data_IF_023910466123
#
_entry.id   IF_023910466123
#
_cell.length_a   1.000
_cell.length_b   1.000
_cell.length_c   1.000
_cell.angle_alpha   90.00
_cell.angle_beta   90.00
_cell.angle_gamma   90.00
#
_symmetry.space_group_name_H-M   'P 1'
#
loop_
_entity.id
_entity.type
_entity.pdbx_description
1 polymer ?
#
# COMPACT_ATOMS: atom_id res chain seq x y z
N UNK A 1 17.21 -3.76 4.41
CA UNK A 1 16.43 -4.39 3.68
C UNK A 1 15.14 -4.43 4.26
N UNK A 2 14.34 -5.25 4.85
CA UNK A 2 12.99 -5.57 5.63
C UNK A 2 12.78 -4.94 6.19
N UNK A 3 14.04 -4.09 7.77
CA UNK A 3 13.82 -3.44 8.21
C UNK A 3 13.44 -1.50 7.75
N UNK A 4 14.04 -1.54 6.40
CA UNK A 4 13.45 -0.24 6.10
C UNK A 4 12.52 -0.41 5.39
N UNK A 5 11.22 -1.22 5.26
CA UNK A 5 10.31 -1.22 4.34
C UNK A 5 9.40 -1.68 6.06
N UNK A 6 9.28 -2.43 6.61
CA UNK A 6 8.88 -1.89 8.36
C UNK A 6 9.01 -1.20 9.32
N UNK A 7 10.06 -0.05 8.82
CA UNK A 7 9.88 1.19 9.48
C UNK A 7 9.20 2.22 8.39
N UNK A 8 9.04 2.17 7.39
CA UNK A 8 8.19 2.93 6.60
C UNK A 8 6.56 2.57 6.73
N UNK A 9 6.87 1.63 6.90
CA UNK A 9 4.67 1.33 7.25
C UNK A 9 4.69 1.58 8.60
N UNK A 10 5.60 0.89 9.89
CA UNK A 10 4.98 1.51 11.10
C UNK A 10 5.27 3.18 11.14
N UNK A 11 6.21 3.98 10.27
CA UNK A 11 5.72 5.53 10.17
C UNK A 11 4.48 5.79 9.85
N UNK A 12 3.71 5.32 8.74
CA UNK A 12 2.66 5.57 8.21
C UNK A 12 1.56 5.47 9.11
N UNK A 13 1.56 3.92 9.93
CA UNK A 13 0.90 3.91 10.86
C UNK A 13 0.85 4.32 12.59
N UNK A 14 2.33 5.31 12.25
CA UNK A 14 2.16 6.23 13.72
C UNK A 14 1.21 7.59 13.10
N UNK A 15 1.12 8.01 11.95
CA UNK A 15 0.19 9.01 11.71
C UNK A 15 -1.21 8.47 11.89
N UNK A 16 -1.93 7.31 11.49
CA UNK A 16 -3.35 7.01 12.14
C UNK A 16 -3.44 6.79 13.87
N UNK A 17 -2.10 6.54 14.67
CA UNK A 17 -2.11 6.57 15.97
C UNK A 17 -2.36 7.92 16.47
N UNK A 18 -1.54 8.98 16.00
CA UNK A 18 -1.45 10.75 16.51
C UNK A 18 -2.82 10.86 15.92
N UNK A 19 -3.27 10.65 15.35
CA UNK A 19 -4.81 11.32 14.57
C UNK A 19 -5.86 10.59 15.19
N UNK A 20 -5.96 9.07 15.32
CA UNK A 20 -7.15 8.00 15.98
C UNK A 20 -6.81 7.78 17.13
N UNK A 21 -5.15 7.74 17.93
CA UNK A 21 -5.45 6.80 18.91
C UNK A 21 -5.15 5.10 18.45
N UNK A 22 -4.79 4.75 17.16
CA UNK A 22 -5.02 3.58 16.59
C UNK A 22 -3.64 2.62 17.19
N UNK A 23 -3.45 1.63 17.45
CA UNK A 23 -2.20 0.74 17.82
C UNK A 23 -1.30 0.08 16.18
N UNK A 24 -0.28 1.56 16.08
CA UNK A 24 0.37 1.39 15.14
C UNK A 24 0.53 -0.14 14.54
N UNK A 25 1.00 -1.54 15.27
CA UNK A 25 1.34 -2.45 14.89
C UNK A 25 -0.17 -3.78 14.29
N UNK A 26 -0.85 -3.34 15.15
CA UNK A 26 -2.41 -4.10 15.08
C UNK A 26 -3.05 -3.28 13.60
N UNK A 27 -3.03 -1.81 13.18
CA UNK A 27 -3.00 -1.45 12.33
C UNK A 27 -2.68 -1.95 10.86
N UNK A 28 -0.51 -1.54 11.11
CA UNK A 28 -0.51 -2.45 10.16
C UNK A 28 -0.77 -3.46 9.62
N UNK A 29 -0.91 -4.78 10.42
CA UNK A 29 -1.73 -6.45 10.19
C UNK A 29 -2.84 -5.95 9.13
N UNK A 30 -3.73 -5.24 9.59
CA UNK A 30 -4.97 -4.79 8.85
C UNK A 30 -4.56 -4.22 7.66
N UNK A 31 -4.44 -3.31 7.10
CA UNK A 31 -4.00 -2.43 6.12
C UNK A 31 -2.66 -3.68 5.21
N UNK A 32 -1.81 -4.52 5.78
CA UNK A 32 -1.72 -5.80 5.16
C UNK A 32 -2.47 -6.91 4.60
N UNK A 33 -3.48 -7.17 5.44
CA UNK A 33 -4.55 -7.92 5.04
C UNK A 33 -5.91 -7.68 4.06
N UNK A 34 -5.63 -6.28 3.99
CA UNK A 34 -6.33 -5.43 2.92
C UNK A 34 -6.01 -5.11 1.80
N UNK A 35 -4.84 -5.04 2.07
CA UNK A 35 -3.99 -4.84 0.60
C UNK A 35 -3.80 -6.33 0.15
N UNK A 36 -3.62 -7.26 0.70
CA UNK A 36 -3.48 -8.65 0.20
C UNK A 36 -5.09 -9.08 -0.24
N UNK A 37 -6.00 -9.06 0.19
CA UNK A 37 -7.20 -9.59 -0.32
C UNK A 37 -7.81 -8.48 -1.81
N UNK A 38 -7.16 -6.83 -1.43
CA UNK A 38 -7.81 -6.02 -2.24
C UNK A 38 -6.81 -6.70 -4.22
N UNK A 39 -5.57 -6.61 -3.31
CA UNK A 39 -4.72 -7.13 -4.50
C UNK A 39 -5.31 -8.38 -5.49
N UNK A 40 -5.34 -9.64 -4.18
CA UNK A 40 -6.28 -10.63 -5.34
C UNK A 40 -7.73 -11.03 -6.21
N UNK A 41 -8.65 -9.80 -5.76
CA UNK A 41 -9.47 -9.24 -6.48
C UNK A 41 -9.28 -8.68 -8.27
N UNK A 42 -8.05 -8.08 -8.16
CA UNK A 42 -8.01 -7.58 -9.64
C UNK A 42 -7.69 -8.13 -10.58
N UNK A 43 -8.42 -7.68 -11.56
CA UNK A 43 -7.89 -8.54 -13.21
C UNK A 43 -6.13 -8.29 -12.94
N UNK A 44 -5.25 -7.85 -12.77
CA UNK A 44 -3.92 -8.03 -13.14
C UNK A 44 -3.38 -8.46 -12.01
N UNK A 45 -3.96 -9.77 -10.99
CA UNK A 45 -3.41 -10.68 -10.29
C UNK A 45 -2.62 -11.73 -10.83
N UNK A 46 -3.41 -12.64 -11.70
CA UNK A 46 -2.62 -13.53 -12.59
C UNK A 46 -1.23 -13.22 -13.27
N UNK A 47 -1.54 -11.94 -13.71
CA UNK A 47 0.05 -11.10 -14.27
C UNK A 47 0.52 -10.82 -13.28
N UNK A 48 0.86 -10.41 -11.95
CA UNK A 48 1.58 -10.41 -10.76
C UNK A 48 2.37 -11.33 -10.34
N UNK A 49 1.47 -12.53 -10.14
CA UNK A 49 1.99 -13.75 -9.78
C UNK A 49 2.82 -14.25 -11.16
N UNK A 50 3.05 -14.00 -12.62
CA UNK A 50 3.33 -14.25 -13.07
C UNK A 50 4.96 -13.79 -13.22
N UNK A 51 4.50 -12.36 -13.04
CA UNK A 51 6.04 -12.23 -12.89
C UNK A 51 6.73 -11.25 -11.73
N UNK A 52 6.28 -12.22 -9.99
CA UNK A 52 6.67 -12.04 -9.07
C UNK A 52 6.55 -10.86 -8.54
N UNK A 53 5.42 -9.71 -8.87
CA UNK A 53 5.33 -9.01 -8.25
C UNK A 53 4.88 -8.82 -6.81
N UNK A 54 4.91 -8.55 -5.76
CA UNK A 54 4.47 -9.33 -4.32
C UNK A 54 3.05 -7.52 -4.17
N UNK A 55 2.09 -7.56 -3.61
CA UNK A 55 1.02 -6.98 -2.75
C UNK A 55 1.75 -5.66 -2.25
N UNK A 56 2.61 -5.64 -1.76
CA UNK A 56 3.28 -4.58 -0.81
C UNK A 56 4.53 -3.78 -1.52
N UNK A 57 5.17 -4.22 -2.79
CA UNK A 57 5.29 -3.54 -4.13
C UNK A 57 4.31 -2.60 -4.41
N UNK A 58 3.23 -2.89 -4.51
CA UNK A 58 2.12 -1.60 -5.41
C UNK A 58 1.51 -0.69 -4.21
N UNK A 59 2.11 -1.19 -2.98
CA UNK A 59 2.04 0.11 -1.97
C UNK A 59 2.34 1.56 -1.81
N UNK A 60 3.65 1.04 -3.40
CA UNK A 60 4.81 2.58 -3.34
C UNK A 60 5.14 2.28 -4.73
N UNK A 61 5.20 1.51 -5.72
CA UNK A 61 5.94 1.42 -7.11
C UNK A 61 4.87 1.93 -7.67
N UNK A 62 5.53 2.35 -9.02
CA UNK A 62 4.29 3.35 -10.18
C UNK A 62 4.44 2.32 -11.07
N UNK A 63 5.10 1.43 -10.94
CA UNK A 63 5.22 0.27 -12.22
C UNK A 63 5.45 1.11 -13.53
N UNK A 64 6.33 1.85 -13.81
CA UNK A 64 6.43 2.60 -14.95
C UNK A 64 7.75 2.09 -15.67
N UNK A 65 8.57 1.21 -15.46
CA UNK A 65 9.00 -0.08 -16.17
C UNK A 65 9.45 -1.21 -16.10
N UNK A 66 9.24 -2.14 -16.61
CA UNK A 66 9.14 -2.05 -17.90
C UNK A 66 7.74 -2.02 -18.53
N UNK A 67 7.68 -1.54 -20.11
CA UNK A 67 6.72 -0.83 -20.90
C UNK A 67 5.78 -1.51 -21.46
N UNK A 68 5.53 -3.38 -20.16
CA UNK A 68 4.52 -4.01 -20.98
C UNK A 68 3.13 -3.50 -20.95
N UNK A 69 2.10 -3.83 -21.66
CA UNK A 69 0.70 -4.06 -21.35
C UNK A 69 0.42 -4.24 -19.90
N UNK A 70 0.78 -5.21 -19.20
CA UNK A 70 0.65 -5.58 -17.85
C UNK A 70 1.35 -4.76 -16.99
N UNK A 71 2.20 -4.18 -17.26
CA UNK A 71 2.79 -3.04 -16.38
C UNK A 71 2.02 -1.11 -16.44
N UNK A 72 1.13 -1.14 -17.76
CA UNK A 72 0.45 0.01 -17.62
C UNK A 72 -0.75 -0.30 -17.31
N UNK A 73 -1.06 -1.27 -17.26
CA UNK A 73 -2.62 -1.65 -16.12
C UNK A 73 -2.12 -1.66 -14.94
N UNK A 74 -1.15 -1.97 -14.47
CA UNK A 74 -0.31 -1.96 -13.00
C UNK A 74 -0.25 -0.83 -12.76
N UNK A 75 0.28 0.52 -13.59
CA UNK A 75 0.68 1.56 -13.46
C UNK A 75 -0.91 2.73 -13.33
N UNK A 76 -1.69 1.94 -14.15
CA UNK A 76 -3.53 3.07 -14.16
C UNK A 76 -3.80 2.43 -12.40
N UNK A 77 -3.67 1.23 -12.52
CA UNK A 77 -4.38 0.97 -11.04
C UNK A 77 -3.86 0.65 -10.13
N UNK A 78 -2.24 1.56 -9.69
CA UNK A 78 -1.39 1.43 -8.48
C UNK A 78 -2.45 2.62 -7.61
N UNK A 79 -2.24 4.01 -8.17
CA UNK A 79 -3.16 4.83 -7.57
C UNK A 79 -4.02 4.61 -6.03
N UNK A 80 -5.13 3.84 -7.61
CA UNK A 80 -6.00 3.27 -6.50
C UNK A 80 -6.22 2.39 -5.53
N UNK A 81 -5.40 1.41 -5.99
CA UNK A 81 -4.95 0.56 -5.10
C UNK A 81 -4.53 0.96 -3.57
N UNK A 82 -3.06 1.98 -3.85
CA UNK A 82 -2.43 2.62 -2.49
C UNK A 82 -4.08 2.98 -1.74
N UNK A 83 -4.80 3.77 -2.59
CA UNK A 83 -5.80 4.23 -1.44
C UNK A 83 -6.79 3.42 -1.01
N UNK A 84 -7.17 2.94 -2.05
CA UNK A 84 -8.30 1.49 -1.17
C UNK A 84 -7.60 1.04 -0.08
N UNK A 85 -6.65 0.47 -0.68
CA UNK A 85 -5.87 -0.81 0.55
C UNK A 85 -5.44 0.06 2.16
N UNK A 86 -5.21 1.35 2.27
CA UNK A 86 -5.07 2.18 3.30
C UNK A 86 -6.58 2.72 3.45
N UNK A 87 -7.51 2.86 2.77
CA UNK A 87 -8.68 3.40 3.13
C UNK A 87 -9.54 2.19 3.76
N UNK A 88 -9.74 1.00 3.29
CA UNK A 88 -10.08 -0.47 3.79
C UNK A 88 -9.56 -0.79 5.17
N UNK A 89 -8.44 -0.17 5.24
CA UNK A 89 -7.76 -0.04 6.69
C UNK A 89 -8.27 -0.01 7.47
N UNK A 90 -8.42 1.17 7.53
CA UNK A 90 -8.90 2.38 8.32
C UNK A 90 -10.16 1.73 8.65
N UNK A 91 -11.04 1.71 7.38
CA UNK A 91 -12.58 1.12 7.96
C UNK A 91 -12.57 0.13 8.70
N UNK A 92 -12.02 -1.07 8.17
CA UNK A 92 -11.74 -2.05 9.32
C UNK A 92 -11.26 -1.77 10.70
N UNK A 93 -10.51 -0.77 11.11
CA UNK A 93 -10.00 -0.51 12.11
C UNK A 93 -11.47 0.46 12.90
N UNK A 94 -12.87 0.60 12.36
CA UNK A 94 -13.99 1.63 12.52
C UNK A 94 -13.46 2.73 12.43
N UNK A 95 -12.85 3.30 11.54
CA UNK A 95 -12.51 4.67 11.24
C UNK A 95 -13.36 4.90 9.74
N UNK A 96 -14.45 5.92 8.97
CA UNK A 96 -14.33 5.87 7.78
C UNK A 96 -14.09 7.47 7.54
N UNK A 97 -12.58 7.56 7.29
CA UNK A 97 -12.07 9.10 6.84
C UNK A 97 -11.40 8.51 5.71
N UNK A 98 -12.11 8.57 4.40
CA UNK A 98 -11.40 8.11 3.30
C UNK A 98 -10.34 9.85 2.55
N UNK A 99 -10.55 10.34 3.00
CA UNK A 99 -9.18 11.48 2.65
C UNK A 99 -8.59 11.05 3.93
N UNK A 100 -8.47 10.76 4.97
CA UNK A 100 -6.85 10.26 5.65
C UNK A 100 -6.52 9.00 5.10
N UNK A 101 -7.33 8.06 4.67
CA UNK A 101 -6.76 6.90 4.10
C UNK A 101 -6.18 7.72 2.40
N UNK A 102 -6.93 8.51 1.43
CA UNK A 102 -5.76 8.87 0.84
C UNK A 102 -4.39 9.51 1.61
N UNK A 103 -4.22 10.69 2.60
CA UNK A 103 -3.03 10.94 2.59
C UNK A 103 -2.36 9.65 3.10
N UNK A 104 -2.28 8.69 3.84
CA UNK A 104 -1.83 7.43 4.19
C UNK A 104 -0.95 6.61 3.07
N UNK A 105 -1.84 7.12 2.02
CA UNK A 105 -1.54 6.32 0.60
C UNK A 105 -0.26 7.03 0.19
N UNK A 106 -0.65 8.34 0.19
CA UNK A 106 0.37 9.85 -0.29
C UNK A 106 1.72 9.64 0.82
N UNK A 107 1.24 9.56 1.96
CA UNK A 107 2.42 9.27 2.66
C UNK A 107 3.77 8.38 2.69
N UNK A 108 3.20 7.31 2.35
CA UNK A 108 3.86 5.85 2.27
C UNK A 108 4.74 5.84 1.07
N UNK A 109 3.88 6.46 0.20
CA UNK A 109 4.63 6.64 -1.01
C UNK A 109 5.33 7.49 -1.15
N UNK A 110 5.17 8.24 -0.88
CA UNK A 110 6.51 9.64 -0.88
C UNK A 110 7.49 9.23 -0.29
N UNK A 111 7.23 8.56 1.41
CA UNK A 111 8.57 8.19 2.10
C UNK A 111 9.25 7.02 1.41
N UNK A 112 8.60 6.44 0.77
CA UNK A 112 9.00 5.01 -0.01
C UNK A 112 10.18 5.67 -1.08
N UNK A 113 9.63 6.86 -1.87
CA UNK A 113 10.44 6.93 -3.01
C UNK A 113 12.11 8.11 -2.60
N UNK A 114 11.77 8.20 -1.33
CA UNK A 114 13.01 8.96 0.03
C UNK A 114 13.59 7.99 0.44
N UNK A 115 13.26 6.87 0.70
CA UNK A 115 14.07 5.44 1.21
C UNK A 115 14.31 4.56 0.31
N UNK A 116 15.42 3.93 0.06
CA UNK A 116 15.78 2.81 -0.70
C UNK A 116 15.18 1.82 -0.61
N UNK A 117 14.26 1.31 -1.04
CA UNK A 117 14.02 0.23 -0.11
C UNK A 117 13.48 -0.54 -1.43
N UNK A 118 14.73 -1.90 -1.47
CA UNK A 118 14.50 -2.67 -2.48
C UNK A 118 13.49 -4.00 -1.61
N UNK A 119 13.11 -4.60 -1.78
CA UNK A 119 12.39 -5.79 -1.60
C UNK A 119 12.93 -7.33 -1.63
#
# INVERSE_FOLDING_TARGET
MKKAFTQLFRKTCREAEKKYGLDPESFEQIVREEARKLYSSYETYDYTVMIGINPFEGLWSNFSEPISEGFQKLNALAPEYRKNAWTNGLKTAGIEDEAFGQYLADFFCSRAQKTPICL
#
